data_IF_001506607681
#
_entry.id   IF_001506607681
#
_cell.length_a   1.000
_cell.length_b   1.000
_cell.length_c   1.000
_cell.angle_alpha   90.00
_cell.angle_beta   90.00
_cell.angle_gamma   90.00
#
_symmetry.space_group_name_H-M   'P 1'
#
loop_
_entity.id
_entity.type
_entity.pdbx_description
1 polymer ?
#
# COMPACT_ATOMS: atom_id res chain seq x y z
N UNK A 1 -34.90 40.75 4.00
CA UNK A 1 -34.96 41.04 2.84
C UNK A 1 -33.66 39.42 3.00
N UNK A 2 -34.54 38.32 2.17
CA UNK A 2 -33.80 37.36 2.37
C UNK A 2 -32.64 36.48 1.56
N UNK A 3 -31.48 36.25 1.81
CA UNK A 3 -30.33 35.78 0.87
C UNK A 3 -30.16 34.44 1.81
N UNK A 4 -31.30 33.62 1.09
CA UNK A 4 -31.26 31.73 1.11
C UNK A 4 -31.09 31.39 -0.22
N UNK A 5 -29.80 31.04 -0.75
CA UNK A 5 -29.11 30.81 -1.33
C UNK A 5 -27.64 30.32 -2.00
N UNK A 6 -27.42 29.49 -1.10
CA UNK A 6 -26.41 27.92 -1.30
C UNK A 6 -26.25 26.96 -0.25
N UNK A 7 -27.44 26.31 -0.18
CA UNK A 7 -27.24 25.03 0.60
C UNK A 7 -26.81 24.17 -0.27
N UNK A 8 -25.78 23.96 -0.50
CA UNK A 8 -25.80 22.67 -1.26
C UNK A 8 -26.02 21.94 -0.20
N UNK A 9 -26.78 20.35 -0.43
CA UNK A 9 -27.49 19.31 0.19
C UNK A 9 -25.85 18.79 0.32
N UNK A 10 -24.97 19.15 1.04
CA UNK A 10 -23.83 18.15 1.16
C UNK A 10 -24.36 16.89 1.73
N UNK A 11 -24.53 15.67 1.07
CA UNK A 11 -24.85 14.37 1.31
C UNK A 11 -24.13 14.11 2.36
N UNK A 12 -24.24 14.13 3.63
CA UNK A 12 -23.43 13.63 4.83
C UNK A 12 -22.48 12.25 4.64
N UNK A 13 -21.17 12.21 4.62
CA UNK A 13 -19.90 11.03 4.29
C UNK A 13 -19.34 11.19 3.16
N UNK A 14 -20.30 12.49 2.32
CA UNK A 14 -19.50 12.62 0.87
C UNK A 14 -17.52 12.59 1.06
N UNK A 15 -17.53 13.49 2.08
CA UNK A 15 -15.84 13.65 2.26
C UNK A 15 -15.17 11.98 2.41
N UNK A 16 -15.89 11.43 2.41
CA UNK A 16 -14.88 9.64 2.89
C UNK A 16 -14.18 9.26 1.86
N UNK A 17 -15.09 9.48 0.41
CA UNK A 17 -15.41 9.24 -0.98
C UNK A 17 -13.83 9.07 -1.33
N UNK A 18 -12.81 8.55 -1.97
CA UNK A 18 -11.69 8.67 -2.78
C UNK A 18 -12.15 8.53 -4.25
N UNK A 19 -10.97 9.23 -5.06
CA UNK A 19 -10.90 9.73 -6.25
C UNK A 19 -10.88 8.16 -6.83
N UNK A 20 -12.09 7.65 -7.90
CA UNK A 20 -11.89 6.49 -8.68
C UNK A 20 -11.21 5.59 -9.08
N UNK A 21 -9.87 6.50 -9.19
CA UNK A 21 -8.47 6.17 -9.89
C UNK A 21 -7.82 4.80 -8.75
N UNK A 22 -8.10 5.17 -7.56
CA UNK A 22 -7.65 4.44 -6.16
C UNK A 22 -8.15 3.10 -6.15
N UNK A 23 -9.81 3.28 -6.53
CA UNK A 23 -10.46 1.36 -6.63
C UNK A 23 -10.40 1.33 -7.99
N UNK A 24 -10.06 1.67 -9.03
CA UNK A 24 -9.03 1.16 -9.91
C UNK A 24 -7.48 0.47 -9.67
N UNK A 25 -7.06 1.25 -8.84
CA UNK A 25 -5.89 0.94 -8.83
C UNK A 25 -5.76 -0.63 -7.49
N UNK A 26 -6.63 -0.50 -6.50
CA UNK A 26 -7.20 -1.17 -5.49
C UNK A 26 -7.75 -2.97 -6.06
N UNK A 27 -8.47 -2.43 -7.36
CA UNK A 27 -9.04 -3.71 -8.08
C UNK A 27 -8.04 -4.19 -8.93
N UNK A 28 -7.13 -3.69 -9.51
CA UNK A 28 -5.52 -3.72 -10.35
C UNK A 28 -4.82 -4.63 -9.68
N UNK A 29 -4.79 -4.27 -8.37
CA UNK A 29 -3.64 -5.32 -7.51
C UNK A 29 -4.40 -6.35 -7.17
N UNK A 30 -5.52 -6.68 -6.64
CA UNK A 30 -6.30 -7.90 -6.35
C UNK A 30 -6.26 -8.96 -7.06
N UNK A 31 -6.52 -8.21 -8.78
CA UNK A 31 -6.43 -9.17 -9.85
C UNK A 31 -5.26 -9.53 -9.92
N UNK A 32 -3.74 -8.60 -9.50
CA UNK A 32 -2.38 -9.10 -9.87
C UNK A 32 -1.89 -10.25 -9.38
N UNK A 33 -1.14 -10.59 -10.14
CA UNK A 33 -0.50 -12.15 -9.48
C UNK A 33 0.27 -11.74 -7.93
N UNK A 34 1.00 -10.46 -7.75
CA UNK A 34 1.77 -10.24 -6.62
C UNK A 34 0.44 -10.19 -5.57
N UNK A 35 -0.84 -9.73 -5.51
CA UNK A 35 -1.73 -8.97 -5.10
C UNK A 35 -2.40 -10.29 -4.72
N UNK A 36 -2.41 -11.18 -5.19
CA UNK A 36 -3.20 -12.93 -5.26
C UNK A 36 -2.37 -13.64 -4.51
N UNK A 37 -1.03 -13.38 -4.72
CA UNK A 37 0.42 -13.92 -3.99
C UNK A 37 -0.04 -13.57 -2.35
N UNK A 38 0.27 -12.78 -2.15
CA UNK A 38 -0.21 -11.40 -1.21
C UNK A 38 -1.10 -11.85 -0.54
N UNK A 39 -2.40 -11.96 -1.01
CA UNK A 39 -3.66 -12.55 -0.27
C UNK A 39 -3.25 -14.22 0.39
N UNK A 40 -2.72 -14.72 -0.57
CA UNK A 40 -2.60 -16.29 -0.16
C UNK A 40 -1.63 -16.07 1.12
N UNK A 41 -0.75 -15.86 1.09
CA UNK A 41 0.49 -15.59 2.15
C UNK A 41 -0.35 -14.87 3.91
N UNK A 42 -1.24 -13.73 3.08
CA UNK A 42 -1.44 -13.36 4.65
C UNK A 42 -2.73 -13.77 5.01
N UNK A 43 -3.67 -14.50 4.20
CA UNK A 43 -4.83 -14.82 4.66
C UNK A 43 -5.21 -16.51 4.24
N UNK A 44 -4.85 -16.75 3.96
CA UNK A 44 -4.33 -18.34 3.15
C UNK A 44 -4.99 -18.67 2.12
N UNK A 45 -5.88 -17.88 1.72
CA UNK A 45 -6.60 -17.99 0.70
C UNK A 45 -6.71 -16.82 -0.44
N UNK A 46 -7.08 -16.88 -1.65
CA UNK A 46 -7.73 -15.79 -2.77
C UNK A 46 -8.52 -15.29 -2.13
N UNK A 47 -9.00 -13.77 -1.93
CA UNK A 47 -9.82 -12.98 -2.21
C UNK A 47 -11.15 -13.09 -3.74
N UNK A 48 -12.20 -12.79 -4.03
CA UNK A 48 -12.94 -12.56 -4.82
C UNK A 48 -12.77 -10.90 -5.56
N UNK A 49 -11.99 -11.36 -6.20
CA UNK A 49 -11.72 -9.75 -7.37
C UNK A 49 -12.36 -9.76 -8.49
N UNK A 50 -13.67 -10.39 -8.54
CA UNK A 50 -14.71 -10.28 -9.83
C UNK A 50 -14.13 -9.14 -11.05
N UNK A 51 -14.19 -9.51 -12.15
CA UNK A 51 -14.39 -8.56 -13.23
C UNK A 51 -15.30 -7.76 -13.58
N UNK A 52 -14.87 -6.24 -13.57
CA UNK A 52 -15.94 -4.94 -14.08
C UNK A 52 -17.14 -5.24 -14.80
N UNK A 53 -16.77 -6.21 -15.93
CA UNK A 53 -17.92 -6.46 -16.96
C UNK A 53 -18.84 -7.82 -16.60
N UNK A 54 -18.37 -8.60 -15.17
CA UNK A 54 -19.37 -9.78 -14.74
C UNK A 54 -19.96 -9.35 -13.82
N UNK A 55 -19.35 -8.01 -13.12
CA UNK A 55 -20.41 -7.82 -11.79
C UNK A 55 -21.23 -6.57 -12.34
N UNK A 56 -20.86 -6.07 -13.73
CA UNK A 56 -22.10 -5.02 -14.31
C UNK A 56 -23.03 -5.43 -14.96
N UNK A 57 -22.78 -6.27 -15.44
CA UNK A 57 -24.24 -7.49 -16.07
C UNK A 57 -24.90 -8.37 -15.37
N UNK A 58 -24.41 -8.57 -14.48
CA UNK A 58 -25.50 -10.47 -13.77
C UNK A 58 -24.85 -10.18 -12.17
N UNK A 59 -25.02 -9.04 -11.32
CA UNK A 59 -24.71 -9.11 -10.11
C UNK A 59 -26.18 -9.14 -9.37
N UNK A 60 -26.91 -10.33 -9.61
CA UNK A 60 -28.14 -10.31 -9.01
C UNK A 60 -27.71 -11.62 -7.04
N UNK A 61 -26.70 -11.57 -7.37
CA UNK A 61 -25.56 -12.38 -6.52
C UNK A 61 -25.32 -11.65 -5.29
N UNK A 62 -25.62 -11.88 -4.05
CA UNK A 62 -24.98 -10.93 -2.83
C UNK A 62 -23.17 -10.97 -2.86
N UNK A 63 -22.73 -11.75 -3.63
CA UNK A 63 -21.35 -11.94 -3.42
C UNK A 63 -20.29 -11.42 -4.47
N UNK A 64 -20.71 -10.49 -4.78
CA UNK A 64 -19.84 -9.28 -5.56
C UNK A 64 -18.59 -9.12 -4.78
N UNK A 65 -16.92 -8.89 -5.48
CA UNK A 65 -16.38 -8.44 -5.00
C UNK A 65 -16.29 -6.80 -5.01
N UNK A 66 -16.44 -6.55 -3.57
CA UNK A 66 -17.26 -5.15 -3.09
C UNK A 66 -16.55 -3.91 -3.46
N UNK A 67 -15.06 -4.44 -4.22
CA UNK A 67 -14.28 -3.17 -4.79
C UNK A 67 -14.35 -2.80 -6.35
N UNK A 68 -15.28 -3.89 -6.85
CA UNK A 68 -15.37 -3.75 -8.29
C UNK A 68 -16.85 -2.72 -8.13
N UNK A 69 -17.70 -2.96 -7.22
CA UNK A 69 -18.54 -2.05 -7.20
C UNK A 69 -18.62 -0.65 -6.88
N UNK A 70 -17.80 -0.58 -5.84
CA UNK A 70 -17.61 0.66 -5.53
C UNK A 70 -17.32 1.82 -7.06
N UNK A 71 -15.64 0.88 -7.53
CA UNK A 71 -15.25 1.26 -8.89
C UNK A 71 -16.51 1.71 -9.80
N UNK A 72 -17.60 1.03 -10.44
CA UNK A 72 -18.70 1.07 -10.71
C UNK A 72 -19.51 2.62 -10.72
N UNK A 73 -19.63 2.36 -9.20
CA UNK A 73 -20.43 3.43 -8.72
C UNK A 73 -19.87 4.76 -8.56
N UNK A 74 -18.30 4.97 -8.42
CA UNK A 74 -17.67 5.64 -8.99
C UNK A 74 -17.55 6.36 -10.07
N UNK A 75 -17.57 5.75 -11.17
CA UNK A 75 -18.23 6.18 -12.28
C UNK A 75 -19.08 6.48 -12.92
N UNK A 76 -19.93 6.40 -12.60
CA UNK A 76 -21.39 6.10 -12.73
C UNK A 76 -22.02 7.50 -12.06
N UNK A 77 -21.55 7.59 -10.72
CA UNK A 77 -21.64 9.05 -9.93
C UNK A 77 -20.97 10.26 -10.83
N UNK A 78 -20.09 10.01 -11.40
CA UNK A 78 -18.99 10.65 -12.21
C UNK A 78 -19.72 11.20 -13.42
N UNK A 79 -20.84 10.36 -13.46
CA UNK A 79 -20.96 10.52 -15.20
C UNK A 79 -22.57 10.75 -15.02
N UNK A 80 -23.06 10.39 -14.52
CA UNK A 80 -24.83 10.89 -14.05
C UNK A 80 -25.24 11.76 -12.98
N UNK A 81 -24.48 11.78 -12.00
CA UNK A 81 -24.67 12.36 -11.05
C UNK A 81 -25.60 11.34 -9.82
N UNK A 82 -25.59 10.41 -10.05
CA UNK A 82 -26.79 9.61 -8.98
C UNK A 82 -26.56 9.60 -7.68
N UNK A 83 -27.97 9.83 -7.04
CA UNK A 83 -27.70 10.09 -5.57
C UNK A 83 -27.48 8.94 -4.99
N UNK A 84 -28.30 7.50 -5.55
CA UNK A 84 -28.18 6.34 -5.62
C UNK A 84 -27.02 5.82 -5.01
N UNK A 85 -26.40 5.64 -6.44
CA UNK A 85 -24.53 4.85 -6.50
C UNK A 85 -23.79 5.62 -5.45
N UNK A 86 -24.23 7.60 -5.13
CA UNK A 86 -23.53 7.97 -3.85
C UNK A 86 -23.51 7.70 -2.47
N UNK A 87 -24.85 7.21 -2.25
CA UNK A 87 -24.69 7.20 -0.89
C UNK A 87 -24.49 5.18 -1.19
N UNK A 88 -24.38 4.10 -2.02
CA UNK A 88 -23.54 2.97 -2.23
C UNK A 88 -22.53 3.18 -1.54
N UNK A 89 -21.60 4.26 -2.34
CA UNK A 89 -20.07 4.04 -2.49
C UNK A 89 -19.93 4.82 -0.85
N UNK A 90 -20.66 5.36 -0.44
CA UNK A 90 -20.39 5.86 1.03
C UNK A 90 -20.51 5.00 2.02
N UNK A 91 -21.32 4.00 1.69
CA UNK A 91 -21.68 2.85 2.67
C UNK A 91 -20.20 1.58 2.46
N UNK A 92 -19.82 1.51 1.56
CA UNK A 92 -18.31 0.67 1.10
C UNK A 92 -17.70 1.60 1.64
N UNK A 93 -17.50 3.05 1.69
CA UNK A 93 -16.13 3.09 2.81
C UNK A 93 -16.23 3.62 3.70
N UNK A 94 -17.75 3.49 4.24
CA UNK A 94 -17.49 3.29 5.58
C UNK A 94 -17.79 1.88 6.67
N UNK A 95 -17.85 0.71 5.72
CA UNK A 95 -17.37 -0.13 5.88
C UNK A 95 -16.21 -0.61 6.05
N UNK A 96 -15.10 -0.51 4.75
CA UNK A 96 -13.75 -0.27 4.28
C UNK A 96 -13.11 0.05 6.03
N UNK A 97 -13.50 1.72 6.68
CA UNK A 97 -12.87 2.30 7.81
C UNK A 97 -13.26 1.36 8.79
N UNK A 98 -14.21 0.47 9.40
CA UNK A 98 -15.10 -0.40 10.15
C UNK A 98 -13.86 -1.30 10.25
N UNK A 99 -13.33 -2.22 9.07
CA UNK A 99 -12.79 -3.44 8.56
C UNK A 99 -11.72 -2.94 8.93
N UNK A 100 -11.14 -1.88 8.69
CA UNK A 100 -9.53 -1.49 9.35
C UNK A 100 -9.73 -0.96 10.70
N UNK A 101 -10.26 -0.38 11.34
CA UNK A 101 -10.33 -0.46 12.80
C UNK A 101 -10.37 -1.42 13.83
N UNK A 102 -11.60 -2.41 12.94
CA UNK A 102 -11.35 -3.86 13.50
C UNK A 102 -10.46 -4.23 13.38
N UNK A 103 -9.72 -4.82 12.37
CA UNK A 103 -8.15 -4.92 12.22
C UNK A 103 -6.93 -4.68 13.19
N UNK A 104 -7.25 -3.58 13.38
CA UNK A 104 -6.12 -2.79 14.31
C UNK A 104 -6.45 -3.04 15.58
N UNK A 105 -8.01 -3.15 16.43
CA UNK A 105 -8.49 -3.44 17.76
C UNK A 105 -8.45 -4.81 17.91
N UNK A 106 -8.45 -5.78 16.67
CA UNK A 106 -8.62 -7.41 16.87
C UNK A 106 -7.10 -7.79 16.80
N UNK A 107 -6.04 -6.79 16.47
CA UNK A 107 -4.55 -6.94 16.70
C UNK A 107 -4.51 -7.75 17.76
N UNK A 108 -3.65 -8.62 18.72
CA UNK A 108 -3.07 -9.41 19.68
C UNK A 108 -1.84 -8.96 20.31
N UNK A 109 -1.20 -7.96 18.95
CA UNK A 109 0.46 -7.59 18.99
C UNK A 109 0.04 -5.87 19.43
N UNK A 110 -0.66 -5.30 19.11
CA UNK A 110 -0.89 -3.67 19.28
C UNK A 110 -2.05 -3.44 20.21
N UNK A 111 -1.46 -2.22 21.24
CA UNK A 111 -2.67 -1.47 21.93
C UNK A 111 -3.03 -0.31 21.34
N UNK A 112 -4.05 -0.24 21.12
CA UNK A 112 -4.60 1.53 20.82
C UNK A 112 -4.07 2.40 22.21
N UNK A 113 -2.99 3.24 21.67
CA UNK A 113 -2.55 4.38 22.53
C UNK A 113 -3.75 5.42 23.47
N UNK A 114 -4.01 5.69 24.67
CA UNK A 114 -4.79 6.34 25.19
C UNK A 114 -4.94 7.74 24.76
N UNK A 115 -3.02 8.18 24.43
CA UNK A 115 -2.84 9.82 24.61
C UNK A 115 -1.39 9.68 23.78
N UNK A 116 -1.06 10.24 22.79
CA UNK A 116 0.12 10.59 21.61
C UNK A 116 1.26 10.60 22.26
N UNK A 117 2.51 10.03 22.07
CA UNK A 117 4.07 10.33 23.27
C UNK A 117 4.01 11.75 23.35
N UNK A 118 4.33 12.25 24.13
CA UNK A 118 4.86 13.54 25.11
C UNK A 118 5.42 14.65 23.68
N UNK A 119 6.50 13.25 23.12
CA UNK A 119 6.72 14.62 22.43
C UNK A 119 6.82 14.01 20.62
N UNK A 120 5.04 13.64 20.90
CA UNK A 120 5.14 13.63 19.16
C UNK A 120 5.01 15.06 18.46
N UNK A 121 5.23 15.87 18.51
CA UNK A 121 6.08 17.17 18.11
C UNK A 121 7.26 17.49 17.99
N UNK A 122 7.83 16.47 18.10
CA UNK A 122 9.22 16.92 18.59
C UNK A 122 10.18 17.23 17.02
N UNK A 123 10.43 18.14 17.13
CA UNK A 123 11.42 18.81 15.73
C UNK A 123 12.27 16.96 14.97
N UNK A 124 12.27 16.12 13.72
CA UNK A 124 12.96 15.12 13.20
C UNK A 124 14.26 15.39 13.76
N UNK A 125 14.81 14.17 13.89
CA UNK A 125 16.22 13.74 14.45
C UNK A 125 16.80 14.72 13.51
N UNK A 126 18.31 14.89 13.59
CA UNK A 126 18.83 15.55 12.68
C UNK A 126 19.04 14.40 11.11
N UNK A 127 19.50 12.87 11.48
CA UNK A 127 19.11 12.02 10.35
C UNK A 127 18.12 11.92 9.49
N UNK A 128 16.94 12.44 9.94
CA UNK A 128 16.04 12.86 9.49
C UNK A 128 15.63 13.64 8.72
N UNK A 129 16.41 14.40 8.89
CA UNK A 129 16.56 16.04 7.75
C UNK A 129 16.86 15.23 6.32
N UNK A 130 16.76 16.24 5.51
CA UNK A 130 16.95 15.99 3.52
C UNK A 130 18.13 15.76 3.59
N UNK A 131 18.51 17.27 4.44
CA UNK A 131 20.39 17.40 4.38
C UNK A 131 21.11 16.30 4.43
N UNK A 132 21.97 15.60 4.66
CA UNK A 132 22.35 14.31 4.77
C UNK A 132 22.48 14.12 3.14
N UNK A 133 21.11 13.50 2.93
CA UNK A 133 20.92 12.55 1.57
C UNK A 133 21.30 13.57 0.34
N UNK A 134 21.17 14.92 0.63
CA UNK A 134 21.62 15.97 -0.55
C UNK A 134 22.76 15.90 -0.69
N UNK A 135 23.84 16.24 0.44
CA UNK A 135 24.97 15.61 0.79
C UNK A 135 25.79 14.49 0.00
N UNK A 136 25.60 13.34 0.43
CA UNK A 136 25.78 12.37 0.25
C UNK A 136 25.70 12.03 -1.67
N UNK A 137 24.70 12.97 -1.76
CA UNK A 137 24.07 12.65 -3.71
C UNK A 137 24.92 13.48 -3.99
N UNK A 138 25.35 15.16 -3.81
CA UNK A 138 26.39 15.66 -4.42
C UNK A 138 27.79 15.16 -3.85
N UNK A 139 28.09 14.89 -3.52
CA UNK A 139 29.77 13.44 -3.36
C UNK A 139 29.63 12.58 -3.84
N UNK A 140 28.47 11.99 -4.25
CA UNK A 140 28.37 10.82 -5.30
C UNK A 140 28.37 11.27 -7.11
N UNK A 141 27.93 12.86 -6.93
CA UNK A 141 28.20 13.48 -8.33
C UNK A 141 29.62 13.85 -8.32
N UNK A 142 29.78 14.52 -7.64
CA UNK A 142 31.65 15.04 -7.96
C UNK A 142 32.45 13.90 -7.86
N UNK A 143 32.42 12.88 -7.23
CA UNK A 143 33.23 11.38 -7.59
C UNK A 143 33.10 11.78 -8.82
N UNK A 144 31.77 10.86 -9.50
CA UNK A 144 31.87 10.47 -10.60
C UNK A 144 32.27 11.62 -11.93
N UNK A 145 32.11 13.13 -11.55
CA UNK A 145 32.91 13.74 -12.38
C UNK A 145 34.11 14.08 -12.20
N UNK A 146 34.61 14.21 -11.08
CA UNK A 146 35.90 14.47 -10.90
C UNK A 146 37.04 13.44 -10.26
N UNK A 147 36.60 12.22 -10.10
CA UNK A 147 37.22 10.85 -9.13
C UNK A 147 38.14 11.84 -8.00
N UNK A 148 37.66 13.11 -7.36
CA UNK A 148 38.14 12.90 -6.28
C UNK A 148 37.85 12.23 -5.03
N UNK A 149 39.09 12.05 -4.59
CA UNK A 149 39.24 10.81 -3.54
C UNK A 149 38.72 11.08 -2.17
N UNK A 150 38.84 12.44 -1.94
CA UNK A 150 38.12 13.20 -0.92
C UNK A 150 36.55 12.70 -0.62
N UNK A 151 35.55 13.17 -1.77
CA UNK A 151 34.45 12.93 -2.02
C UNK A 151 33.95 11.36 -2.05
N UNK A 152 34.89 10.74 -2.48
CA UNK A 152 34.52 9.26 -2.03
C UNK A 152 34.87 8.80 -0.93
N UNK A 153 35.19 9.19 0.04
CA UNK A 153 35.53 8.72 1.60
C UNK A 153 34.62 9.77 2.45
N UNK A 154 34.24 10.92 2.00
CA UNK A 154 32.94 11.84 2.42
C UNK A 154 31.27 10.90 2.54
N UNK A 155 31.52 10.13 0.90
CA UNK A 155 30.04 9.23 0.55
C UNK A 155 30.55 7.91 1.69
N UNK A 156 31.22 7.44 1.54
CA UNK A 156 31.61 5.68 1.87
C UNK A 156 31.42 5.99 4.06
N UNK A 157 31.77 6.91 4.40
CA UNK A 157 31.41 7.61 5.73
C UNK A 157 29.74 7.66 6.21
N UNK A 158 29.12 8.35 5.13
CA UNK A 158 27.92 8.68 5.18
C UNK A 158 26.99 6.95 4.81
N UNK A 159 27.78 6.39 4.04
CA UNK A 159 26.92 4.71 3.98
C UNK A 159 27.07 4.42 4.94
N UNK A 160 28.21 4.25 5.86
CA UNK A 160 28.81 3.61 6.86
C UNK A 160 27.43 3.75 7.69
N UNK A 161 27.96 5.17 8.25
CA UNK A 161 26.98 5.46 9.30
C UNK A 161 25.41 4.96 8.86
N UNK A 162 24.97 5.15 8.02
CA UNK A 162 23.36 4.33 7.42
C UNK A 162 23.25 3.01 7.97
N UNK A 163 24.15 2.32 7.52
CA UNK A 163 24.39 0.92 7.70
C UNK A 163 24.08 0.61 9.13
N UNK A 164 25.04 1.14 9.74
CA UNK A 164 24.70 1.63 11.38
C UNK A 164 23.50 1.54 12.47
N UNK A 165 23.17 3.05 11.26
CA UNK A 165 21.85 3.35 11.67
C UNK A 165 20.65 2.54 11.64
N UNK A 166 20.43 1.94 10.72
CA UNK A 166 19.51 0.76 9.92
C UNK A 166 20.00 -0.39 11.03
N UNK A 167 21.03 -0.76 11.16
CA UNK A 167 21.47 -1.71 11.92
C UNK A 167 20.82 -1.47 13.45
N UNK A 168 20.85 -0.45 14.15
CA UNK A 168 20.73 0.15 15.59
C UNK A 168 18.74 0.38 15.78
N UNK A 169 18.62 1.01 14.77
CA UNK A 169 17.02 0.75 14.69
C UNK A 169 16.47 -0.52 14.43
N UNK A 170 16.92 -1.38 14.27
CA UNK A 170 16.51 -3.09 13.95
C UNK A 170 16.56 -3.42 15.33
N UNK A 171 17.77 -3.37 16.09
CA UNK A 171 18.23 -3.93 17.53
C UNK A 171 17.69 -2.72 18.50
N UNK A 172 17.33 -1.44 18.49
CA UNK A 172 16.71 -1.06 19.68
C UNK A 172 14.94 -1.17 19.56
N UNK A 173 14.77 -2.18 18.60
CA UNK A 173 13.30 -2.47 18.11
C UNK A 173 12.92 -3.30 19.41
N UNK A 174 11.90 -2.60 20.27
CA UNK A 174 11.37 -3.43 21.44
C UNK A 174 10.13 -4.42 21.24
N UNK A 175 9.53 -4.59 19.66
CA UNK A 175 8.62 -4.85 19.30
C UNK A 175 9.21 -6.36 18.43
N UNK A 176 10.44 -6.31 17.71
CA UNK A 176 10.39 -7.48 16.47
C UNK A 176 12.09 -7.96 17.51
N UNK A 177 12.69 -9.27 17.82
CA UNK A 177 13.72 -9.87 18.18
C UNK A 177 14.41 -10.58 16.86
N UNK A 178 15.46 -10.08 16.92
CA UNK A 178 15.93 -10.44 15.58
C UNK A 178 16.30 -12.15 15.65
N UNK A 179 15.94 -13.20 14.84
CA UNK A 179 15.94 -14.48 14.45
C UNK A 179 17.45 -15.02 14.79
N UNK A 180 17.95 -15.57 15.24
CA UNK A 180 19.18 -16.41 15.29
C UNK A 180 19.72 -17.57 14.15
N UNK A 181 18.26 -18.35 13.30
CA UNK A 181 18.31 -18.59 11.91
C UNK A 181 16.94 -18.63 11.49
N UNK A 182 16.54 -18.34 9.88
CA UNK A 182 15.64 -18.44 9.26
C UNK A 182 14.69 -19.82 9.65
N UNK A 183 13.22 -19.09 9.63
CA UNK A 183 12.23 -20.30 9.71
C UNK A 183 12.79 -21.67 8.58
N UNK A 184 11.86 -22.70 9.22
CA UNK A 184 12.55 -23.96 8.84
C UNK A 184 11.93 -24.15 7.68
N UNK A 185 10.90 -23.25 6.68
CA UNK A 185 10.42 -23.48 5.52
C UNK A 185 10.59 -22.49 5.00
N UNK A 186 11.53 -21.57 5.14
CA UNK A 186 12.15 -20.08 4.49
C UNK A 186 12.41 -20.18 3.34
N UNK A 187 12.87 -21.75 3.11
CA UNK A 187 13.55 -22.07 1.67
C UNK A 187 12.49 -23.47 0.74
N UNK A 188 11.55 -22.65 1.40
CA UNK A 188 10.22 -24.14 1.08
C UNK A 188 9.72 -23.63 -0.66
N UNK A 189 9.48 -24.78 -1.20
CA UNK A 189 9.23 -24.52 -2.98
C UNK A 189 8.18 -23.74 -3.21
N UNK A 190 8.31 -22.77 -4.14
CA UNK A 190 7.00 -21.56 -4.57
C UNK A 190 5.84 -22.44 -4.77
N UNK A 191 4.64 -22.53 -4.49
CA UNK A 191 3.30 -23.21 -4.55
C UNK A 191 3.33 -23.28 -6.20
N UNK A 192 2.61 -24.89 -6.25
CA UNK A 192 2.83 -25.20 -7.37
C UNK A 192 2.21 -24.20 -8.75
N UNK A 193 1.25 -23.42 -9.03
CA UNK A 193 0.76 -22.22 -8.96
C UNK A 193 1.70 -21.12 -9.82
N UNK A 194 2.46 -20.68 -8.86
CA UNK A 194 3.72 -20.01 -8.51
C UNK A 194 4.44 -20.25 -10.06
N UNK A 195 5.18 -21.79 -9.96
CA UNK A 195 6.01 -22.39 -10.29
C UNK A 195 5.27 -22.76 -12.25
N UNK A 196 4.21 -23.32 -12.24
CA UNK A 196 3.50 -23.28 -13.86
C UNK A 196 3.85 -21.91 -14.32
N UNK A 197 3.90 -20.46 -13.65
CA UNK A 197 3.62 -19.53 -14.39
C UNK A 197 5.30 -18.97 -14.43
N UNK A 198 6.22 -19.49 -14.17
CA UNK A 198 7.87 -18.81 -13.86
C UNK A 198 8.08 -19.96 -14.90
N UNK A 199 7.64 -20.98 -15.65
CA UNK A 199 8.15 -21.69 -16.54
C UNK A 199 7.73 -21.47 -17.67
N UNK A 200 6.38 -20.89 -17.44
CA UNK A 200 5.57 -20.44 -18.89
C UNK A 200 6.23 -18.95 -19.53
N UNK A 201 6.55 -18.08 -18.05
CA UNK A 201 7.54 -17.00 -18.92
C UNK A 201 9.08 -17.25 -19.19
N UNK A 202 9.55 -17.98 -18.39
CA UNK A 202 10.59 -18.84 -19.19
C UNK A 202 10.57 -19.46 -20.63
N UNK A 203 9.32 -20.18 -20.97
CA UNK A 203 9.14 -20.72 -22.38
C UNK A 203 8.92 -19.30 -23.16
N UNK A 204 8.35 -18.00 -22.73
CA UNK A 204 8.18 -16.92 -23.43
C UNK A 204 9.56 -16.16 -23.76
N UNK A 205 10.00 -15.97 -23.05
CA UNK A 205 11.37 -15.26 -22.71
C UNK A 205 12.85 -16.39 -24.02
N UNK A 206 12.05 -17.41 -23.99
CA UNK A 206 12.98 -18.07 -24.57
C UNK A 206 12.27 -17.88 -26.26
N UNK A 207 11.36 -17.87 -26.28
CA UNK A 207 10.48 -17.84 -27.93
C UNK A 207 10.54 -16.03 -28.46
N UNK A 208 11.02 -15.26 -27.37
CA UNK A 208 11.71 -13.99 -28.24
C UNK A 208 13.21 -13.81 -28.24
N UNK A 209 14.02 -14.97 -27.82
CA UNK A 209 15.32 -15.10 -28.16
C UNK A 209 15.73 -15.64 -29.49
N UNK A 210 14.99 -16.33 -30.30
CA UNK A 210 15.10 -16.96 -31.02
C UNK A 210 13.97 -16.75 -32.80
#
# INVERSE_FOLDING_TARGET
>A
MSNTSDVKHEIPGQWLIRPCEEYNDELSYCRSWRGRLYQRYMLGERKDCAPIAEALHNCERKDCAPIAEALHNCMFWLQRKDVQELKNLISYEEDRLIRRKLSAENNDVWQPRTEPPSDWNAPLPEWAHCAPIAEALHNCMFWLQRKDVQELKNLISYEEDRLIRRKLSAENNDVWQPRTEPPSDWNAPLPEWARKRAESIGQYKQKQTN
#
